data_IF_126857392935
#
_entry.id   IF_126857392935
#
_cell.length_a   1.000
_cell.length_b   1.000
_cell.length_c   1.000
_cell.angle_alpha   90.00
_cell.angle_beta   90.00
_cell.angle_gamma   90.00
#
_symmetry.space_group_name_H-M   'P 1'
#
loop_
_entity.id
_entity.type
_entity.pdbx_description
1 polymer ?
#
# COMPACT_ATOMS: atom_id res chain seq x y z
N UNK A 1 26.78 -48.60 23.71
CA UNK A 1 25.95 -49.59 23.96
C UNK A 1 24.67 -48.49 24.13
N UNK A 2 23.71 -48.97 23.39
CA UNK A 2 22.09 -48.69 23.47
C UNK A 2 21.37 -47.57 22.71
N UNK A 3 21.01 -47.31 22.01
CA UNK A 3 19.63 -47.12 20.71
C UNK A 3 18.30 -47.13 21.81
N UNK A 4 17.76 -46.46 21.57
CA UNK A 4 15.91 -45.96 21.21
C UNK A 4 16.00 -44.68 20.53
N UNK A 5 15.25 -45.10 19.15
CA UNK A 5 14.05 -43.95 18.50
C UNK A 5 13.16 -44.08 18.70
N UNK A 6 12.51 -43.18 18.90
CA UNK A 6 11.28 -43.08 19.18
C UNK A 6 10.39 -42.14 18.54
N UNK A 7 10.20 -42.63 16.74
CA UNK A 7 9.28 -42.31 16.47
C UNK A 7 8.05 -41.63 16.55
N UNK A 8 7.91 -40.54 15.97
CA UNK A 8 6.35 -39.78 16.13
C UNK A 8 6.07 -39.18 15.06
N UNK A 9 5.01 -39.93 14.44
CA UNK A 9 3.87 -39.06 13.36
C UNK A 9 2.92 -38.41 13.73
N UNK A 10 3.12 -37.11 13.67
CA UNK A 10 2.03 -36.14 13.71
C UNK A 10 1.55 -35.04 12.25
N UNK A 11 0.44 -35.77 11.79
CA UNK A 11 0.13 -34.90 10.40
C UNK A 11 0.24 -33.68 10.50
N UNK A 12 1.00 -33.00 9.48
CA UNK A 12 0.53 -31.38 9.31
C UNK A 12 -0.79 -31.47 8.31
N UNK A 13 -1.97 -30.80 8.75
CA UNK A 13 -3.21 -30.49 8.32
C UNK A 13 -2.44 -29.06 7.27
N UNK A 14 -2.01 -28.99 5.86
CA UNK A 14 -1.39 -28.07 5.42
C UNK A 14 -3.27 -27.14 4.84
N UNK A 15 -3.16 -25.91 5.23
CA UNK A 15 -4.36 -24.97 5.18
C UNK A 15 -3.91 -25.16 3.59
N UNK A 16 -4.22 -25.50 3.27
CA UNK A 16 -4.46 -24.70 1.47
C UNK A 16 -4.84 -23.51 1.36
N UNK A 17 -4.00 -22.40 0.86
CA UNK A 17 -4.25 -20.74 0.90
C UNK A 17 -5.18 -21.07 -0.74
N UNK A 18 -6.33 -20.94 -0.03
CA UNK A 18 -7.77 -20.51 -1.09
C UNK A 18 -7.48 -19.24 -1.54
N UNK A 19 -6.81 -19.19 -2.54
CA UNK A 19 -7.46 -17.65 -3.58
C UNK A 19 -8.25 -17.77 -3.56
N UNK A 20 -9.25 -16.91 -3.09
CA UNK A 20 -10.73 -16.66 -3.30
C UNK A 20 -11.08 -15.78 -4.28
N UNK A 21 -11.36 -16.72 -5.28
CA UNK A 21 -12.18 -16.33 -6.26
C UNK A 21 -13.50 -15.29 -6.02
N UNK A 22 -13.87 -14.80 -5.91
CA UNK A 22 -14.97 -13.58 -5.02
C UNK A 22 -15.64 -13.10 -6.12
N UNK A 23 -16.69 -14.38 -6.64
CA UNK A 23 -17.46 -13.47 -7.93
C UNK A 23 -18.76 -13.09 -6.60
N UNK A 24 -18.55 -11.58 -6.71
CA UNK A 24 -19.54 -10.81 -5.63
C UNK A 24 -21.16 -11.14 -6.06
N UNK A 25 -21.07 -12.01 -5.37
CA UNK A 25 -22.86 -12.12 -5.41
C UNK A 25 -23.43 -12.02 -4.23
N UNK A 26 -23.65 -10.65 -3.78
CA UNK A 26 -24.65 -10.27 -2.70
C UNK A 26 -23.66 -9.69 -1.29
N UNK A 27 -23.36 -8.55 -0.83
CA UNK A 27 -23.50 -8.40 0.58
C UNK A 27 -22.46 -8.60 1.33
N UNK A 28 -21.04 -8.92 0.98
CA UNK A 28 -19.97 -9.43 2.19
C UNK A 28 -19.95 -8.17 3.49
N UNK A 29 -20.25 -8.32 4.57
CA UNK A 29 -19.91 -7.47 5.37
C UNK A 29 -18.13 -7.39 5.73
N UNK A 30 -17.97 -7.37 4.78
CA UNK A 30 -15.79 -7.36 4.93
C UNK A 30 -15.26 -6.68 4.18
N UNK A 31 -14.39 -6.37 3.95
CA UNK A 31 -13.51 -5.81 2.84
C UNK A 31 -12.85 -6.75 2.08
N UNK A 32 -12.86 -6.67 0.52
CA UNK A 32 -12.23 -6.97 -0.24
C UNK A 32 -11.04 -7.17 -0.53
N UNK A 33 -10.15 -6.65 0.45
CA UNK A 33 -8.49 -6.45 0.27
C UNK A 33 -8.16 -6.64 1.63
N UNK A 34 -7.41 -7.64 2.16
CA UNK A 34 -6.74 -6.91 3.28
C UNK A 34 -5.11 -7.64 2.94
N UNK A 35 -4.27 -7.03 3.58
CA UNK A 35 -2.61 -7.09 3.45
C UNK A 35 -2.14 -6.91 4.80
N UNK A 36 -1.45 -7.29 5.42
CA UNK A 36 -0.17 -7.44 6.72
C UNK A 36 1.00 -7.72 6.43
N UNK A 37 1.08 -8.21 4.61
CA UNK A 37 2.86 -8.50 4.53
C UNK A 37 3.17 -9.66 5.27
N UNK A 38 2.48 -10.31 6.07
CA UNK A 38 3.10 -11.52 6.81
C UNK A 38 3.46 -12.82 6.41
N UNK A 39 2.97 -13.08 5.05
CA UNK A 39 3.19 -14.09 3.48
C UNK A 39 4.00 -13.49 2.73
N UNK A 40 4.59 -12.55 3.25
CA UNK A 40 5.68 -11.79 2.19
C UNK A 40 5.07 -10.86 1.13
N UNK A 41 6.07 -10.75 0.30
CA UNK A 41 5.38 -9.87 -0.88
C UNK A 41 4.79 -10.00 -2.23
N UNK A 42 4.18 -11.31 -1.97
CA UNK A 42 3.12 -11.82 -2.87
C UNK A 42 3.24 -11.23 -4.42
N UNK A 43 2.14 -10.78 -4.86
CA UNK A 43 1.91 -9.95 -5.90
C UNK A 43 2.18 -8.56 -6.09
N UNK A 44 3.09 -8.15 -5.42
CA UNK A 44 2.84 -6.52 -5.19
C UNK A 44 4.09 -6.00 -6.38
N UNK A 45 4.27 -4.71 -6.83
CA UNK A 45 4.76 -4.94 -8.21
C UNK A 45 5.56 -3.34 -7.36
N UNK A 46 7.27 -3.42 -7.11
CA UNK A 46 7.65 -1.85 -7.14
C UNK A 46 7.53 -0.48 -8.03
N UNK A 47 7.83 0.34 -7.38
CA UNK A 47 8.11 1.60 -8.48
C UNK A 47 8.58 2.84 -7.73
N UNK A 48 9.80 3.66 -8.52
CA UNK A 48 9.97 4.98 -7.97
C UNK A 48 9.78 5.84 -9.19
N UNK A 49 9.69 6.97 -8.68
CA UNK A 49 10.02 8.52 -9.82
C UNK A 49 10.19 8.94 -9.01
N UNK A 50 10.91 10.21 -9.55
CA UNK A 50 11.82 11.67 -9.23
C UNK A 50 11.23 12.17 -10.35
N UNK A 51 11.51 13.95 -9.71
CA UNK A 51 11.12 15.11 -11.05
C UNK A 51 12.05 14.63 -12.24
N UNK A 52 11.69 15.54 -12.92
CA UNK A 52 12.09 15.64 -14.47
C UNK A 52 13.44 16.44 -14.44
N UNK A 53 14.42 17.20 -13.18
CA UNK A 53 15.76 17.26 -13.40
C UNK A 53 16.44 16.26 -13.24
N UNK A 54 16.53 15.27 -12.29
CA UNK A 54 16.85 14.19 -11.86
C UNK A 54 17.05 13.09 -12.99
N UNK A 55 17.49 12.00 -13.83
CA UNK A 55 17.84 10.92 -14.04
C UNK A 55 17.19 9.80 -12.76
N UNK A 56 15.96 8.65 -13.17
CA UNK A 56 15.70 7.80 -11.85
C UNK A 56 16.89 7.06 -11.70
N UNK A 57 18.23 6.87 -12.50
CA UNK A 57 19.34 6.56 -12.39
C UNK A 57 19.99 6.69 -11.04
N UNK A 58 20.28 8.18 -10.96
CA UNK A 58 20.46 8.22 -9.52
C UNK A 58 19.83 8.87 -8.23
N UNK A 59 18.29 8.11 -8.06
CA UNK A 59 17.46 8.18 -6.93
C UNK A 59 18.04 7.01 -6.43
N UNK A 60 17.96 6.51 -5.71
CA UNK A 60 18.50 5.40 -4.41
C UNK A 60 16.89 5.50 -3.93
N UNK A 61 16.97 3.97 -3.60
CA UNK A 61 15.59 3.62 -3.46
C UNK A 61 15.34 1.88 -3.04
N UNK A 62 14.49 2.05 -2.28
CA UNK A 62 14.11 0.39 -1.77
C UNK A 62 12.90 0.06 -1.02
N UNK A 63 12.53 -1.36 -1.27
CA UNK A 63 11.43 -1.46 -0.96
C UNK A 63 11.14 -3.08 -0.58
N UNK A 64 10.96 -3.44 0.67
CA UNK A 64 10.75 -5.02 0.83
C UNK A 64 10.17 -5.18 1.91
N UNK A 65 9.24 -6.22 2.30
CA UNK A 65 8.98 -7.01 3.62
C UNK A 65 9.98 -7.16 4.60
N UNK A 66 9.71 -6.19 5.73
CA UNK A 66 10.48 -6.48 7.21
C UNK A 66 9.79 -6.66 8.27
N UNK A 67 10.84 -7.32 9.28
CA UNK A 67 10.31 -7.88 10.38
C UNK A 67 10.84 -6.92 11.62
N UNK A 68 11.58 -5.05 11.46
CA UNK A 68 12.33 -4.89 11.83
C UNK A 68 10.99 -3.87 12.51
N UNK A 69 9.93 -3.65 12.13
CA UNK A 69 9.33 -2.62 12.35
C UNK A 69 7.43 -3.46 11.86
N UNK A 70 6.19 -3.91 12.60
CA UNK A 70 5.49 -3.98 12.36
C UNK A 70 4.00 -3.04 12.72
N UNK A 71 2.81 -2.92 12.44
CA UNK A 71 1.61 -2.12 13.48
C UNK A 71 0.98 -3.29 14.15
N UNK A 72 0.73 -4.82 12.67
CA UNK A 72 0.21 -5.95 13.47
C UNK A 72 0.89 -7.15 13.63
N UNK A 73 0.73 -8.03 13.95
CA UNK A 73 1.67 -9.40 13.29
C UNK A 73 3.16 -8.87 13.73
N UNK A 74 4.01 -9.75 12.32
CA UNK A 74 5.25 -9.83 13.03
C UNK A 74 5.80 -8.95 11.37
N UNK A 75 5.42 -8.66 10.52
CA UNK A 75 6.07 -7.84 9.22
C UNK A 75 5.34 -6.41 8.66
N UNK A 76 6.36 -6.30 7.83
CA UNK A 76 5.45 -5.18 7.08
C UNK A 76 6.22 -4.42 5.93
N UNK A 77 5.71 -4.01 4.99
CA UNK A 77 6.54 -2.83 4.06
C UNK A 77 7.20 -2.46 4.46
N UNK A 78 8.51 -2.58 3.97
CA UNK A 78 9.64 -1.24 4.51
C UNK A 78 9.80 -0.54 3.10
N UNK A 79 10.20 0.71 3.15
CA UNK A 79 10.55 1.90 2.01
C UNK A 79 11.83 2.45 2.27
N UNK A 80 12.68 2.52 1.85
CA UNK A 80 13.68 3.30 2.03
C UNK A 80 14.09 4.31 0.82
N UNK A 81 14.01 5.88 0.85
CA UNK A 81 14.16 6.92 0.20
C UNK A 81 15.46 7.04 0.40
N UNK A 82 16.64 7.33 -0.35
CA UNK A 82 17.12 8.61 -0.40
C UNK A 82 17.19 9.93 -0.12
N UNK A 83 17.24 10.76 0.18
CA UNK A 83 16.95 11.83 0.66
C UNK A 83 17.51 13.46 0.20
N UNK A 84 18.62 13.02 -0.75
CA UNK A 84 19.00 13.88 -1.60
C UNK A 84 18.34 15.02 -2.75
N UNK A 85 17.29 14.90 -2.86
CA UNK A 85 16.33 15.02 -4.19
C UNK A 85 15.01 15.74 -3.63
N UNK A 86 14.70 16.34 -4.16
CA UNK A 86 13.19 16.98 -4.20
C UNK A 86 12.19 15.40 -5.25
N UNK A 87 10.39 15.75 -4.87
CA UNK A 87 9.97 15.10 -5.33
C UNK A 87 10.37 13.27 -5.79
N UNK A 88 10.99 12.85 -4.92
CA UNK A 88 11.46 11.61 -4.91
C UNK A 88 9.92 10.64 -4.56
N UNK A 89 9.45 9.73 -5.55
CA UNK A 89 8.50 8.62 -4.54
C UNK A 89 8.79 7.57 -4.89
N UNK A 90 8.34 6.59 -4.24
CA UNK A 90 8.91 5.25 -3.56
C UNK A 90 7.51 4.52 -3.35
N UNK A 91 6.67 3.05 -3.79
CA UNK A 91 5.28 2.78 -3.75
C UNK A 91 5.79 1.24 -4.23
N UNK A 92 4.41 0.48 -3.91
CA UNK A 92 4.18 -0.97 -4.34
C UNK A 92 3.02 -1.08 -4.68
N UNK A 93 2.33 -1.67 -5.39
CA UNK A 93 1.40 -1.45 -6.52
C UNK A 93 0.42 -2.87 -6.16
N UNK A 94 -0.30 -3.49 -6.16
CA UNK A 94 -1.24 -4.55 -6.23
C UNK A 94 -2.50 -4.25 -7.14
N UNK A 95 -2.40 -5.27 -7.96
CA UNK A 95 -4.33 -5.41 -8.58
C UNK A 95 -5.59 -5.50 -7.47
N UNK A 96 -6.39 -5.06 -7.61
CA UNK A 96 -7.51 -5.02 -6.89
C UNK A 96 -9.01 -5.20 -7.80
N UNK A 97 -9.13 -6.63 -7.84
CA UNK A 97 -10.36 -6.94 -8.95
C UNK A 97 -11.96 -6.46 -8.60
N UNK A 98 -12.76 -6.01 -10.05
CA UNK A 98 -13.63 -5.56 -9.30
C UNK A 98 -14.81 -5.83 -10.30
N UNK A 99 -15.98 -5.25 -10.73
CA UNK A 99 -16.61 -5.98 -11.89
C UNK A 99 -16.94 -4.32 -12.59
N UNK A 100 -16.52 -4.97 -14.40
CA UNK A 100 -16.67 -3.90 -15.38
C UNK A 100 -18.38 -3.34 -15.51
N UNK A 101 -18.47 -2.09 -16.01
CA UNK A 101 -19.92 -1.76 -15.73
C UNK A 101 -20.37 -1.30 -14.69
N UNK A 102 -20.05 -1.42 -13.46
CA UNK A 102 -20.35 -0.93 -12.26
C UNK A 102 -19.95 0.43 -11.56
N UNK A 103 -20.77 1.15 -11.12
CA UNK A 103 -20.18 2.13 -9.96
C UNK A 103 -19.98 1.82 -8.39
N UNK A 104 -19.28 2.81 -7.80
CA UNK A 104 -18.53 2.07 -6.67
C UNK A 104 -18.40 2.90 -5.61
N UNK A 105 -18.56 2.60 -4.00
CA UNK A 105 -18.06 3.57 -3.42
C UNK A 105 -16.90 2.60 -2.72
N UNK A 106 -15.70 3.33 -2.30
CA UNK A 106 -14.65 2.77 -2.23
C UNK A 106 -13.74 3.30 -0.98
N UNK A 107 -13.63 2.52 0.11
CA UNK A 107 -12.60 2.99 1.12
C UNK A 107 -11.61 2.69 1.02
N UNK A 108 -10.60 2.92 0.91
CA UNK A 108 -9.07 2.29 1.49
C UNK A 108 -8.76 2.81 2.36
N UNK A 109 -8.06 1.66 3.58
CA UNK A 109 -6.79 2.37 4.47
C UNK A 109 -5.84 1.96 4.87
N UNK A 110 -4.75 2.36 5.42
CA UNK A 110 -3.51 1.71 6.30
C UNK A 110 -2.80 2.27 7.28
N UNK A 111 -1.96 1.50 7.80
CA UNK A 111 -0.90 2.12 8.93
C UNK A 111 0.30 2.65 8.37
N UNK A 112 0.72 3.67 8.80
CA UNK A 112 2.28 4.38 8.29
C UNK A 112 2.77 4.84 9.11
N UNK A 113 4.12 4.03 9.36
CA UNK A 113 5.29 4.78 10.48
C UNK A 113 6.50 6.18 9.99
N UNK A 114 7.29 6.32 10.38
CA UNK A 114 8.62 6.55 9.86
C UNK A 114 9.42 6.98 10.69
N UNK A 115 10.11 6.28 10.62
CA UNK A 115 11.86 6.20 11.30
C UNK A 115 12.53 7.71 11.36
N UNK A 116 12.06 8.30 10.64
CA UNK A 116 12.48 9.94 11.14
C UNK A 116 12.23 10.54 12.07
N UNK A 117 13.28 10.94 12.92
CA UNK A 117 12.69 12.01 13.88
C UNK A 117 12.90 13.58 13.90
N UNK A 118 12.87 13.98 12.60
CA UNK A 118 12.81 15.19 11.97
C UNK A 118 11.23 15.59 11.65
N UNK A 119 10.58 16.48 12.39
CA UNK A 119 9.41 17.20 12.27
C UNK A 119 9.34 17.93 10.94
N UNK A 120 9.14 17.03 9.51
CA UNK A 120 9.37 17.76 8.66
C UNK A 120 8.01 17.28 7.73
N UNK A 121 7.08 18.56 7.51
CA UNK A 121 5.68 18.18 6.70
C UNK A 121 6.14 18.05 5.21
N UNK A 122 6.90 17.67 4.82
CA UNK A 122 7.68 17.56 2.93
C UNK A 122 7.44 15.57 3.09
N UNK A 123 7.30 15.10 4.02
CA UNK A 123 7.02 13.41 3.70
C UNK A 123 5.98 13.29 3.99
N UNK A 124 5.77 12.31 2.76
CA UNK A 124 3.55 12.04 2.54
C UNK A 124 3.81 11.12 3.37
N UNK A 125 2.71 10.22 3.32
CA UNK A 125 2.30 9.20 2.88
C UNK A 125 1.26 9.16 1.59
N UNK A 126 1.52 8.30 1.11
CA UNK A 126 0.64 8.09 -0.39
C UNK A 126 -0.15 6.95 -0.50
N UNK A 127 -1.29 7.31 -1.10
CA UNK A 127 -2.19 5.75 -1.15
C UNK A 127 -3.16 6.27 -2.56
N UNK A 128 -3.63 5.21 -3.70
CA UNK A 128 -4.10 5.96 -4.67
C UNK A 128 -4.66 4.71 -5.28
N UNK A 129 -5.69 4.41 -5.72
CA UNK A 129 -6.26 3.42 -6.18
C UNK A 129 -7.18 3.66 -7.48
N UNK A 130 -6.68 3.40 -8.32
CA UNK A 130 -7.04 3.59 -10.05
C UNK A 130 -6.96 2.88 -11.21
N UNK A 131 -7.88 3.00 -12.32
CA UNK A 131 -7.79 1.76 -13.61
C UNK A 131 -6.85 1.31 -13.88
N UNK A 132 -5.50 2.44 -14.15
CA UNK A 132 -4.26 2.68 -14.00
C UNK A 132 -3.09 2.36 -13.23
N UNK A 133 -2.02 1.75 -13.15
CA UNK A 133 -0.73 1.89 -12.69
C UNK A 133 -0.56 3.36 -12.55
N UNK A 134 0.28 3.79 -11.31
CA UNK A 134 1.09 4.81 -11.58
C UNK A 134 2.24 4.59 -12.29
N UNK A 135 3.09 5.85 -13.06
CA UNK A 135 4.28 5.76 -13.87
C UNK A 135 5.23 6.77 -12.78
N UNK A 136 4.29 7.93 -12.57
CA UNK A 136 5.43 8.78 -12.66
C UNK A 136 4.73 9.42 -11.09
N UNK A 137 5.64 10.82 -10.12
CA UNK A 137 5.05 11.17 -9.42
C UNK A 137 3.42 12.11 -9.61
N UNK A 138 3.28 12.86 -10.63
CA UNK A 138 1.71 13.43 -10.59
C UNK A 138 0.76 12.44 -10.86
N UNK A 139 0.97 11.25 -11.29
CA UNK A 139 -0.21 10.21 -11.37
C UNK A 139 -0.75 10.34 -9.68
N UNK A 140 0.04 10.32 -8.66
CA UNK A 140 -0.41 10.62 -7.51
C UNK A 140 -1.51 11.96 -6.83
N UNK A 141 -2.40 12.15 -5.93
CA UNK A 141 -2.52 12.98 -5.07
C UNK A 141 -1.63 13.90 -5.10
N UNK A 142 -2.02 15.39 -5.20
CA UNK A 142 -1.62 16.34 -4.93
C UNK A 142 -0.91 16.74 -3.21
N UNK A 143 -0.10 16.91 -2.86
CA UNK A 143 0.02 17.57 -1.22
C UNK A 143 -1.16 18.15 -0.71
N UNK A 144 -1.09 17.55 0.19
CA UNK A 144 -2.67 17.60 1.14
C UNK A 144 -4.02 17.44 0.55
N UNK A 145 -3.92 16.56 -0.39
CA UNK A 145 -5.14 16.47 -1.27
C UNK A 145 -5.66 14.74 -0.56
N UNK A 146 -6.80 14.68 0.01
CA UNK A 146 -7.80 13.34 -0.23
C UNK A 146 -8.90 13.34 -1.05
N UNK A 147 -9.20 12.26 -1.48
CA UNK A 147 -10.59 12.41 -2.33
C UNK A 147 -11.57 12.15 -1.45
N UNK A 148 -11.64 12.08 -0.21
CA UNK A 148 -13.08 11.93 0.26
C UNK A 148 -13.83 12.56 0.15
N UNK A 149 -13.64 14.03 0.36
CA UNK A 149 -15.07 15.03 0.07
C UNK A 149 -14.68 15.69 -1.40
N UNK A 150 -14.25 14.66 -2.69
CA UNK A 150 -14.21 15.29 -3.92
C UNK A 150 -15.19 13.98 -4.47
N UNK A 151 -16.37 14.32 -4.75
CA UNK A 151 -17.00 14.08 -5.95
C UNK A 151 -16.19 12.75 -6.59
N UNK A 152 -17.44 12.86 -7.45
CA UNK A 152 -16.50 11.36 -8.66
C UNK A 152 -15.44 12.38 -9.71
N UNK A 153 -14.05 11.18 -9.06
CA UNK A 153 -13.05 11.66 -9.58
C UNK A 153 -12.37 10.64 -10.41
N UNK A 154 -11.19 10.42 -11.30
CA UNK A 154 -10.81 9.59 -11.83
C UNK A 154 -10.49 8.67 -11.36
N UNK A 155 -9.88 8.60 -10.20
CA UNK A 155 -8.93 7.71 -9.14
C UNK A 155 -9.40 8.44 -7.63
N UNK A 156 -9.11 7.61 -7.20
CA UNK A 156 -9.57 7.90 -5.62
C UNK A 156 -7.90 7.85 -5.25
N UNK A 157 -7.77 8.56 -3.73
CA UNK A 157 -6.04 8.26 -3.17
C UNK A 157 -6.00 9.90 -1.88
N UNK A 158 -5.09 9.59 -1.26
CA UNK A 158 -4.72 10.73 -0.29
C UNK A 158 -3.11 11.35 -0.68
N UNK A 159 -2.72 12.38 -0.50
CA UNK A 159 -1.23 12.45 -0.26
C UNK A 159 -1.26 12.93 1.40
N UNK A 160 -0.63 13.00 2.22
CA UNK A 160 -1.05 13.58 3.53
C UNK A 160 0.36 13.36 3.90
N UNK A 161 0.98 14.55 4.75
CA UNK A 161 1.97 14.75 5.58
C UNK A 161 2.25 13.19 6.68
N UNK A 162 3.31 12.29 6.22
CA UNK A 162 3.55 11.32 7.41
C UNK A 162 4.52 11.87 8.74
N UNK A 163 3.60 12.49 9.70
CA UNK A 163 4.27 13.08 10.62
C UNK A 163 5.00 11.79 11.32
N UNK A 164 6.33 12.09 12.15
CA UNK A 164 7.25 11.46 12.94
C UNK A 164 6.40 10.99 14.37
N UNK A 165 6.98 9.71 14.43
CA UNK A 165 7.68 9.19 15.35
C UNK A 165 6.96 9.19 16.73
N UNK A 166 5.45 9.14 16.91
CA UNK A 166 4.68 9.01 17.70
C UNK A 166 3.79 7.49 17.70
N UNK A 167 4.46 6.59 16.46
CA UNK A 167 4.14 5.20 15.92
C UNK A 167 3.40 5.42 15.05
N UNK A 168 2.56 4.15 14.58
CA UNK A 168 1.85 3.95 13.46
C UNK A 168 0.77 4.74 13.41
N UNK A 169 0.18 5.55 12.40
CA UNK A 169 -0.65 6.19 11.88
C UNK A 169 -1.65 5.71 11.40
N UNK A 170 -3.02 5.82 11.21
CA UNK A 170 -3.98 5.41 10.20
C UNK A 170 -3.95 6.49 8.88
N UNK A 171 -4.30 6.43 7.78
CA UNK A 171 -4.26 7.11 6.75
C UNK A 171 -5.57 6.68 6.12
N UNK A 172 -6.32 7.10 5.31
CA UNK A 172 -7.74 6.53 4.98
C UNK A 172 -7.88 7.94 3.63
N UNK A 173 -9.13 7.05 2.62
CA UNK A 173 -9.75 8.11 1.64
C UNK A 173 -10.87 7.31 1.54
N UNK A 174 -12.22 7.95 1.00
CA UNK A 174 -12.93 7.38 0.28
C UNK A 174 -12.86 7.80 -1.08
N UNK A 175 -13.13 6.83 -1.90
CA UNK A 175 -13.55 6.97 -3.56
C UNK A 175 -14.68 6.97 -4.01
N UNK A 176 -15.55 7.37 -5.25
CA UNK A 176 -16.97 7.72 -5.62
C UNK A 176 -16.61 7.29 -6.97
N UNK A 177 -16.50 6.32 -7.63
CA UNK A 177 -16.17 6.00 -8.79
C UNK A 177 -17.41 6.40 -10.15
N UNK A 178 -17.70 6.75 -10.98
CA UNK A 178 -18.60 6.25 -12.16
C UNK A 178 -18.61 4.80 -12.10
N UNK A 179 -19.25 4.55 -13.49
CA UNK A 179 -19.18 3.09 -13.84
C UNK A 179 -18.13 2.79 -14.84
N UNK A 180 -17.16 1.77 -13.98
CA UNK A 180 -15.37 1.72 -14.47
C UNK A 180 -15.65 0.56 -15.63
N UNK A 181 -14.84 1.04 -16.65
CA UNK A 181 -14.81 0.51 -17.88
C UNK A 181 -13.40 -0.84 -17.68
N UNK A 182 -13.09 -1.23 -16.71
CA UNK A 182 -11.88 -2.00 -16.50
C UNK A 182 -12.54 -3.07 -15.37
N UNK A 183 -11.96 -4.05 -15.24
CA UNK A 183 -12.31 -4.98 -14.01
C UNK A 183 -11.06 -5.31 -13.23
N UNK A 184 -10.21 -4.66 -13.27
CA UNK A 184 -8.95 -4.27 -12.43
C UNK A 184 -8.73 -3.26 -12.06
N UNK A 185 -8.45 -2.75 -10.79
CA UNK A 185 -7.87 -1.25 -9.95
C UNK A 185 -6.38 -1.48 -9.77
N UNK A 186 -5.95 -0.35 -9.13
CA UNK A 186 -4.16 -1.10 -9.14
C UNK A 186 -4.45 0.37 -8.02
N UNK A 187 -3.84 -0.69 -6.71
CA UNK A 187 -3.90 -0.06 -5.36
C UNK A 187 -2.39 0.47 -5.38
N UNK A 188 -2.03 1.53 -5.32
CA UNK A 188 -0.61 1.94 -5.14
C UNK A 188 -0.42 2.30 -3.45
N UNK A 189 0.22 2.19 -2.98
CA UNK A 189 0.68 2.43 -1.28
C UNK A 189 2.49 3.07 -1.76
N UNK A 190 2.34 4.33 -0.65
CA UNK A 190 4.22 4.52 -0.87
C UNK A 190 4.15 5.80 0.22
N UNK A 191 5.84 6.31 -0.26
CA UNK A 191 5.59 7.67 0.74
C UNK A 191 6.66 8.37 -1.00
N UNK A 192 6.23 9.64 -0.31
CA UNK A 192 7.18 10.96 -0.74
C UNK A 192 8.20 11.54 0.19
N UNK A 193 9.50 11.86 -0.55
CA UNK A 193 10.18 12.11 0.55
C UNK A 193 11.18 13.58 -0.15
N UNK A 194 10.63 14.70 0.48
CA UNK A 194 11.22 16.03 -0.21
C UNK A 194 12.25 16.64 0.27
N UNK A 195 13.51 16.71 -0.11
CA UNK A 195 14.34 17.57 0.74
C UNK A 195 15.01 16.88 2.16
N UNK A 196 15.08 15.98 2.24
CA UNK A 196 15.16 15.10 3.90
C UNK A 196 16.75 14.53 3.56
N UNK A 197 17.13 14.11 4.71
CA UNK A 197 18.53 13.28 5.11
C UNK A 197 17.29 11.63 4.30
N UNK A 198 18.45 10.78 4.12
CA UNK A 198 17.60 9.26 3.90
C UNK A 198 16.68 8.76 5.05
N UNK A 199 15.43 8.33 4.77
CA UNK A 199 14.69 8.08 5.51
C UNK A 199 14.09 6.66 5.04
N UNK A 200 13.81 6.00 6.32
CA UNK A 200 13.06 4.72 6.07
C UNK A 200 11.41 4.98 6.64
N UNK A 201 10.56 4.27 5.93
CA UNK A 201 8.89 4.42 6.56
C UNK A 201 8.18 2.90 6.10
N UNK A 202 7.06 2.77 6.72
CA UNK A 202 6.79 1.13 6.78
C UNK A 202 5.08 1.52 6.25
N UNK A 203 4.62 0.58 5.67
CA UNK A 203 3.12 0.68 5.66
C UNK A 203 2.85 -1.09 6.00
N UNK A 204 1.45 -0.56 6.81
CA UNK A 204 1.23 -2.03 7.31
C UNK A 204 -0.50 -2.12 7.58
N UNK A 205 -0.91 -2.95 7.89
CA UNK A 205 -2.79 -3.28 7.96
C UNK A 205 -3.63 -2.25 6.72
N UNK A 206 -3.48 -2.77 5.54
CA UNK A 206 -4.13 -2.22 4.19
C UNK A 206 -5.16 -2.76 4.10
N UNK A 207 -6.56 -1.96 4.06
CA UNK A 207 -7.49 -2.51 3.84
C UNK A 207 -8.33 -2.05 2.74
N UNK A 208 -9.34 -2.70 1.40
CA UNK A 208 -9.76 -2.05 0.83
C UNK A 208 -11.27 -2.66 1.29
N UNK A 209 -12.24 -1.98 0.94
CA UNK A 209 -13.71 -2.41 1.05
C UNK A 209 -14.50 -1.81 0.03
N UNK A 210 -15.17 -2.65 -0.81
CA UNK A 210 -15.82 -2.06 -2.43
C UNK A 210 -17.37 -2.21 -2.47
N UNK A 211 -18.08 -1.58 -2.17
CA UNK A 211 -19.54 -0.94 -2.34
C UNK A 211 -19.91 -0.91 -3.53
N UNK A 212 -20.93 -1.26 -4.26
CA UNK A 212 -21.74 -1.31 -5.19
C UNK A 212 -22.67 -0.27 -5.03
N UNK A 213 -22.45 0.97 -6.46
CA UNK A 213 -24.14 2.23 -6.06
C UNK A 213 -25.50 1.90 -6.52
#
# INVERSE_FOLDING_TARGET
>A
MRRRELLRRGGGIGVAGLAGIAGCTGGSDGPAFEEGFEDGIGDWEFGAAIGPEVNIDEFDWEASVSEEEAASGERSLRIWNQGDYDDGVTWATHPISVDSGEAYRIEVSGQFWSESESFNTIRHALMRLGPEPPETEEDFPQPGLNTTDLGETPYGGLRDALWLADGWRKYAFEWTTTELSTDTLHLAVGTAVIWEADATHYVDDLSVTVEAR
#
